data_IF_251801783385
#
_entry.id   IF_251801783385
#
_cell.length_a   1.000
_cell.length_b   1.000
_cell.length_c   1.000
_cell.angle_alpha   90.00
_cell.angle_beta   90.00
_cell.angle_gamma   90.00
#
_symmetry.space_group_name_H-M   'P 1'
#
loop_
_entity.id
_entity.type
_entity.pdbx_description
1 polymer ?
#
# COMPACT_ATOMS: atom_id res chain seq x y z
N UNK A 1 4.96 -6.51 -0.61
CA UNK A 1 3.88 -6.14 -2.20
C UNK A 1 2.96 -4.64 -2.48
N UNK A 2 3.47 -4.04 -3.27
CA UNK A 2 2.62 -2.96 -3.42
C UNK A 2 1.49 -3.27 -5.11
N UNK A 3 0.04 -3.24 -4.82
CA UNK A 3 -0.25 -3.16 -5.85
C UNK A 3 -0.88 -2.09 -6.36
N UNK A 4 -0.82 -1.70 -7.55
CA UNK A 4 -1.40 -0.22 -8.56
C UNK A 4 -2.04 -0.75 -9.43
N UNK A 5 -3.36 -0.30 -9.73
CA UNK A 5 -4.31 -0.55 -10.89
C UNK A 5 -4.94 0.22 -11.39
N UNK A 6 -5.67 0.07 -12.58
CA UNK A 6 -6.74 0.40 -13.57
C UNK A 6 -7.37 -0.15 -13.85
N UNK A 7 -8.58 0.32 -14.95
CA UNK A 7 -10.02 -0.87 -15.31
C UNK A 7 -9.09 -1.94 -16.08
N UNK A 8 -8.08 -2.09 -16.31
CA UNK A 8 -7.78 -2.97 -16.99
C UNK A 8 -6.60 -3.58 -17.00
N UNK A 9 -6.07 -3.31 -15.99
CA UNK A 9 -4.02 -3.77 -15.17
C UNK A 9 -4.25 -3.89 -14.16
N UNK A 10 -3.72 -4.30 -13.20
CA UNK A 10 -2.77 -4.71 -12.22
C UNK A 10 -1.54 -4.54 -12.37
N UNK A 11 -0.58 -3.91 -11.97
CA UNK A 11 0.72 -4.26 -12.07
C UNK A 11 1.47 -4.61 -9.77
N UNK A 12 1.95 -5.09 -10.00
CA UNK A 12 2.75 -5.76 -8.59
C UNK A 12 4.16 -5.56 -8.56
N UNK A 13 4.76 -4.90 -7.16
CA UNK A 13 5.94 -5.11 -7.00
C UNK A 13 5.92 -6.02 -5.63
N UNK A 14 6.83 -6.46 -5.74
CA UNK A 14 7.49 -7.37 -4.31
C UNK A 14 8.50 -7.74 -4.11
N UNK A 15 9.38 -6.82 -3.29
CA UNK A 15 10.37 -6.87 -2.60
C UNK A 15 10.28 -5.86 -1.25
N UNK A 16 11.54 -5.28 -0.98
CA UNK A 16 12.08 -4.66 -0.14
C UNK A 16 12.18 -2.78 -0.37
N UNK A 17 11.45 -2.14 0.38
CA UNK A 17 11.50 -0.68 0.08
C UNK A 17 12.93 0.15 0.08
N UNK A 18 13.57 0.82 -0.52
CA UNK A 18 15.20 0.67 0.02
C UNK A 18 15.27 2.51 -0.31
N UNK A 19 14.34 3.49 -0.56
CA UNK A 19 14.56 4.51 -0.55
C UNK A 19 13.04 5.72 -0.58
N UNK A 20 12.58 5.99 0.71
CA UNK A 20 11.20 6.55 0.92
C UNK A 20 11.37 7.95 0.66
N UNK A 21 10.71 9.21 0.11
CA UNK A 21 10.44 10.63 -0.33
C UNK A 21 9.70 11.30 -0.79
N UNK A 22 9.15 12.04 0.53
CA UNK A 22 7.78 12.86 0.71
C UNK A 22 8.57 13.68 -0.30
N UNK A 23 7.32 14.27 -0.97
CA UNK A 23 8.07 16.01 -1.73
C UNK A 23 6.66 16.23 -2.12
N UNK A 24 6.93 18.21 -1.78
CA UNK A 24 5.57 18.65 -2.15
C UNK A 24 5.86 20.26 -3.03
N UNK A 25 5.76 20.59 -4.40
CA UNK A 25 6.07 21.51 -4.90
C UNK A 25 5.54 22.48 -4.31
N UNK A 26 6.48 23.49 -4.75
CA UNK A 26 6.20 24.98 -4.35
C UNK A 26 5.00 25.86 -4.55
N UNK A 27 3.81 26.37 -4.30
CA UNK A 27 2.66 26.45 -5.20
C UNK A 27 1.64 25.34 -5.66
N UNK A 28 2.10 23.99 -5.02
CA UNK A 28 0.89 22.86 -5.31
C UNK A 28 0.49 22.42 -3.57
N UNK A 29 -0.85 22.08 -3.64
CA UNK A 29 -1.56 21.42 -2.35
C UNK A 29 -1.50 19.93 -2.46
N UNK A 30 -0.57 19.37 -3.94
CA UNK A 30 -0.24 18.02 -3.76
C UNK A 30 1.06 17.29 -3.12
N UNK A 31 0.77 16.72 -2.06
CA UNK A 31 1.71 15.87 -1.10
C UNK A 31 1.84 14.71 -2.10
N UNK A 32 3.43 14.37 -2.49
CA UNK A 32 3.30 12.89 -2.87
C UNK A 32 4.36 12.66 -1.79
N UNK A 33 4.33 10.82 -2.06
CA UNK A 33 5.18 9.96 -1.40
C UNK A 33 5.61 9.56 -2.62
N UNK A 34 6.69 9.06 -2.61
CA UNK A 34 7.59 8.08 -3.54
C UNK A 34 8.31 7.32 -2.87
N UNK A 35 8.82 6.07 -3.57
CA UNK A 35 9.64 4.89 -3.90
C UNK A 35 10.48 4.99 -4.82
N UNK A 36 12.04 5.02 -4.45
CA UNK A 36 13.10 4.66 -5.62
C UNK A 36 14.11 3.55 -5.23
N UNK A 37 13.65 2.31 -5.68
CA UNK A 37 14.29 1.53 -5.75
C UNK A 37 15.26 1.47 -7.28
N UNK A 38 16.37 0.71 -7.89
CA UNK A 38 16.87 0.44 -8.56
C UNK A 38 15.71 -0.10 -10.27
N UNK A 39 15.10 -0.78 -9.35
CA UNK A 39 14.16 -1.43 -10.36
C UNK A 39 12.50 -1.43 -10.33
N UNK A 40 12.28 -0.48 -9.41
CA UNK A 40 11.20 0.00 -9.27
C UNK A 40 10.89 1.46 -8.61
N UNK A 41 9.83 1.93 -9.15
CA UNK A 41 9.91 3.50 -8.78
C UNK A 41 8.08 3.77 -8.45
N UNK A 42 7.50 4.25 -7.57
CA UNK A 42 6.37 4.39 -7.03
C UNK A 42 5.96 6.13 -6.82
N UNK A 43 5.22 7.21 -7.53
CA UNK A 43 4.53 8.26 -7.30
C UNK A 43 3.68 7.86 -6.82
N UNK A 44 3.46 8.39 -5.77
CA UNK A 44 1.68 8.35 -5.10
C UNK A 44 1.11 9.56 -4.68
N UNK A 45 0.13 10.46 -5.02
CA UNK A 45 -0.71 11.71 -4.57
C UNK A 45 -0.91 11.03 -3.34
N UNK A 46 -0.21 11.39 -2.24
CA UNK A 46 -0.62 11.45 -0.76
C UNK A 46 -1.65 11.87 -0.47
N UNK A 47 -1.93 13.59 -0.61
CA UNK A 47 -2.83 14.15 -0.26
C UNK A 47 -4.39 13.77 -0.94
N UNK A 48 -4.35 12.96 -2.24
CA UNK A 48 -5.45 12.09 -2.45
C UNK A 48 -6.01 11.19 -1.77
N UNK A 49 -5.36 10.69 -0.34
CA UNK A 49 -5.80 9.29 -0.04
C UNK A 49 -7.19 10.04 0.96
N UNK A 50 -8.28 9.66 1.02
CA UNK A 50 -9.33 10.20 1.81
C UNK A 50 -9.93 9.12 2.64
N UNK A 51 -9.62 7.84 2.46
CA UNK A 51 -9.88 6.58 3.32
C UNK A 51 -8.36 5.21 3.42
N UNK A 52 -8.53 4.70 4.27
CA UNK A 52 -7.98 4.29 4.70
C UNK A 52 -8.11 2.90 5.41
N UNK A 53 -8.04 2.13 5.06
CA UNK A 53 -8.21 0.57 5.69
C UNK A 53 -7.68 -0.57 5.56
N UNK A 54 -7.96 -1.14 6.95
CA UNK A 54 -7.18 -2.52 7.32
C UNK A 54 -8.46 -3.36 7.13
N UNK A 55 -7.84 -4.33 6.24
CA UNK A 55 -8.46 -5.08 5.76
C UNK A 55 -8.16 -6.48 6.25
N UNK A 56 -9.15 -7.82 6.74
CA UNK A 56 -8.71 -8.94 6.64
C UNK A 56 -9.44 -9.80 5.93
N UNK A 57 -8.91 -10.50 5.12
CA UNK A 57 -9.44 -11.36 4.43
C UNK A 57 -9.18 -12.87 4.84
N UNK A 58 -10.26 -14.35 5.23
CA UNK A 58 -9.61 -15.76 5.68
C UNK A 58 -9.35 -16.25 4.16
N UNK A 59 -8.03 -16.57 4.28
CA UNK A 59 -7.93 -18.04 2.85
C UNK A 59 -7.97 -19.39 3.38
N UNK A 60 -7.32 -20.11 2.67
CA UNK A 60 -7.32 -21.93 3.53
C UNK A 60 -6.00 -21.67 4.38
N UNK A 61 -4.75 -20.92 4.31
CA UNK A 61 -3.79 -21.06 5.37
C UNK A 61 -3.90 -19.38 6.29
N UNK A 62 -5.21 -19.22 6.37
CA UNK A 62 -5.09 -18.29 7.50
C UNK A 62 -5.80 -16.57 7.26
N UNK A 63 -5.95 -15.86 7.51
CA UNK A 63 -6.25 -14.58 7.24
C UNK A 63 -4.84 -13.88 6.69
N UNK A 64 -5.20 -13.40 5.81
CA UNK A 64 -4.16 -12.19 4.73
C UNK A 64 -5.08 -10.43 4.72
N UNK A 65 -3.57 -9.61 5.44
CA UNK A 65 -4.09 -8.26 6.10
C UNK A 65 -3.55 -7.82 5.16
N UNK A 66 -4.63 -6.56 4.57
CA UNK A 66 -4.29 -5.11 3.75
C UNK A 66 -3.88 -3.72 4.51
N UNK A 67 -3.62 -2.84 3.54
CA UNK A 67 -3.64 -1.78 4.14
C UNK A 67 -4.39 -1.29 2.39
N UNK A 68 -5.22 -0.53 2.14
CA UNK A 68 -5.98 -0.11 0.80
C UNK A 68 -6.75 0.71 1.38
N UNK A 69 -6.11 1.85 -0.30
CA UNK A 69 -6.12 3.33 0.20
C UNK A 69 -7.29 3.59 -1.09
N UNK A 70 -7.60 4.68 -1.08
CA UNK A 70 -8.87 5.14 -1.72
C UNK A 70 -9.03 7.02 -1.91
N UNK A 71 -9.45 7.04 -3.28
CA UNK A 71 -9.82 8.88 -3.18
C UNK A 71 -11.12 8.97 -2.93
N UNK A 72 -11.29 10.03 -3.06
CA UNK A 72 -13.11 10.86 -2.76
C UNK A 72 -13.72 10.66 -3.76
N UNK A 73 -13.31 9.55 -4.79
CA UNK A 73 -14.60 9.17 -5.63
C UNK A 73 -14.64 7.43 -5.26
N UNK A 74 -14.23 6.83 -3.99
CA UNK A 74 -13.76 5.37 -4.05
C UNK A 74 -13.12 4.44 -4.72
N UNK A 75 -12.26 5.16 -5.35
CA UNK A 75 -11.15 4.69 -6.74
C UNK A 75 -10.25 4.17 -5.75
N UNK A 76 -9.46 2.63 -5.61
CA UNK A 76 -9.00 2.35 -5.14
C UNK A 76 -7.05 3.12 -5.67
N UNK A 77 -6.40 3.45 -5.18
CA UNK A 77 -5.65 4.37 -5.45
C UNK A 77 -4.16 3.06 -5.01
N UNK A 78 -4.42 2.28 -4.29
CA UNK A 78 -3.43 1.31 -3.60
C UNK A 78 -3.51 -0.06 -3.10
N UNK A 79 -2.69 -1.14 -3.28
CA UNK A 79 -3.21 -1.81 -1.58
C UNK A 79 -1.68 -2.46 -1.83
N UNK A 80 -1.26 -2.30 -0.17
CA UNK A 80 -0.19 -3.05 -0.03
C UNK A 80 -0.61 -4.47 1.17
N UNK A 81 0.28 -5.49 0.89
CA UNK A 81 0.51 -6.30 1.36
C UNK A 81 1.98 -6.98 2.14
N UNK A 82 2.32 -7.79 3.01
CA UNK A 82 3.30 -8.86 3.60
C UNK A 82 3.28 -10.01 2.13
N UNK A 83 5.03 -9.94 2.06
CA UNK A 83 5.20 -11.06 1.19
C UNK A 83 5.03 -12.30 1.39
N UNK A 84 4.46 -13.16 0.30
CA UNK A 84 4.12 -14.26 0.77
C UNK A 84 4.03 -15.25 -0.29
N UNK A 85 4.30 -16.72 -0.51
CA UNK A 85 3.56 -17.61 -1.46
C UNK A 85 2.49 -18.20 -1.36
N UNK A 86 2.01 -18.69 -2.45
CA UNK A 86 0.77 -19.64 -2.42
C UNK A 86 0.93 -20.94 -0.94
N UNK A 87 -0.03 -21.29 -0.21
CA UNK A 87 -0.03 -22.16 0.71
C UNK A 87 1.05 -21.99 1.96
N UNK A 88 1.72 -20.70 1.95
CA UNK A 88 2.00 -20.24 2.54
C UNK A 88 1.57 -18.62 4.22
N UNK A 89 1.02 -18.90 4.94
CA UNK A 89 0.84 -17.46 6.39
C UNK A 89 1.36 -16.33 5.98
N UNK A 90 0.48 -15.07 5.90
CA UNK A 90 1.80 -13.80 5.95
C UNK A 90 2.27 -13.97 6.78
N UNK A 91 3.82 -13.03 6.84
CA UNK A 91 4.10 -12.99 7.40
C UNK A 91 4.14 -11.86 8.37
N UNK A 92 4.40 -12.48 9.82
CA UNK A 92 4.12 -11.68 10.99
C UNK A 92 4.89 -10.59 11.57
N UNK A 93 5.62 -10.31 10.87
CA UNK A 93 6.49 -9.11 10.73
C UNK A 93 5.48 -7.38 10.17
N UNK A 94 4.73 -8.12 8.71
CA UNK A 94 3.72 -7.50 8.34
C UNK A 94 2.50 -7.20 9.52
N UNK A 95 2.02 -8.36 9.80
CA UNK A 95 0.98 -8.08 10.72
C UNK A 95 1.13 -7.25 11.97
N UNK A 96 2.67 -7.18 12.39
CA UNK A 96 3.09 -6.36 13.85
C UNK A 96 2.92 -5.07 12.90
N UNK A 97 3.60 -4.57 11.78
CA UNK A 97 3.68 -3.13 11.86
C UNK A 97 2.26 -2.66 11.29
N UNK A 98 1.09 -3.59 10.75
CA UNK A 98 -0.03 -3.05 10.71
C UNK A 98 -0.69 -2.55 12.13
N UNK A 99 -0.85 -3.59 12.82
CA UNK A 99 -1.34 -3.88 14.11
C UNK A 99 -0.31 -2.35 14.79
N UNK A 100 0.55 -1.77 14.16
CA UNK A 100 1.57 -0.24 15.17
C UNK A 100 0.64 0.81 14.50
N UNK A 101 -0.29 0.71 13.66
CA UNK A 101 -0.50 1.98 13.20
C UNK A 101 -1.97 2.62 13.70
N UNK A 102 -1.71 3.95 14.50
CA UNK A 102 -3.32 4.49 15.01
C UNK A 102 -4.47 4.06 14.58
N UNK A 103 -5.30 3.72 15.25
CA UNK A 103 -7.00 3.43 14.69
C UNK A 103 -6.93 5.06 14.66
N UNK A 104 -7.91 5.34 13.50
CA UNK A 104 -8.58 6.61 13.52
C UNK A 104 -10.05 6.18 14.09
N UNK A 105 -10.13 7.03 15.37
CA UNK A 105 -11.58 6.98 16.29
C UNK A 105 -12.76 7.81 15.20
#
# INVERSE_FOLDING_TARGET
MIFVGNRGCVQIFTGKIDRLVPHQFENSEQVWINIFNPAFTLHLIESEIVESWITRKPTQDGFVTSLELFDSKGQQIAQLYGQRTEGTKEQQQWREQLNALAKIA
#
